data_IF_716642475016
#
_entry.id   IF_716642475016
#
_cell.length_a   1.000
_cell.length_b   1.000
_cell.length_c   1.000
_cell.angle_alpha   90.00
_cell.angle_beta   90.00
_cell.angle_gamma   90.00
#
_symmetry.space_group_name_H-M   'P 1'
#
loop_
_entity.id
_entity.type
_entity.pdbx_description
1 polymer ?
#
# COMPACT_ATOMS: atom_id res chain seq x y z
N UNK A 1 -21.01 38.58 44.51
CA UNK A 1 -20.33 38.56 43.62
C UNK A 1 -20.28 37.32 42.89
N UNK A 2 -20.79 36.19 43.04
CA UNK A 2 -20.56 34.84 42.86
C UNK A 2 -21.54 34.54 41.29
N UNK A 3 -22.68 35.42 41.74
CA UNK A 3 -23.70 35.71 40.44
C UNK A 3 -23.32 35.82 38.93
N UNK A 4 -22.44 36.77 39.07
CA UNK A 4 -22.12 37.56 37.94
C UNK A 4 -20.45 36.92 37.44
N UNK A 5 -19.73 35.97 37.94
CA UNK A 5 -18.86 35.33 37.50
C UNK A 5 -19.51 33.63 37.04
N UNK A 6 -20.54 33.59 37.70
CA UNK A 6 -21.42 32.54 37.10
C UNK A 6 -21.81 32.93 35.40
N UNK A 7 -22.34 33.86 35.14
CA UNK A 7 -22.88 34.56 34.42
C UNK A 7 -21.85 34.87 33.11
N UNK A 8 -20.65 34.95 33.14
CA UNK A 8 -19.77 35.21 32.61
C UNK A 8 -19.11 34.15 31.95
N UNK A 9 -18.78 32.93 32.67
CA UNK A 9 -18.81 31.33 32.21
C UNK A 9 -19.57 30.74 31.57
N UNK A 10 -21.07 30.91 32.12
CA UNK A 10 -22.04 30.41 30.82
C UNK A 10 -21.78 30.91 29.50
N UNK A 11 -21.96 32.66 29.49
CA UNK A 11 -21.34 33.17 28.07
C UNK A 11 -20.32 33.14 27.69
N UNK A 12 -19.23 32.97 28.36
CA UNK A 12 -17.84 31.84 27.95
C UNK A 12 -18.15 31.03 27.38
N UNK A 13 -18.84 29.81 27.41
CA UNK A 13 -18.95 28.63 27.40
C UNK A 13 -19.92 28.79 26.11
N UNK A 14 -20.93 28.98 25.99
CA UNK A 14 -22.04 29.50 24.97
C UNK A 14 -21.10 30.21 23.41
N UNK A 15 -20.36 31.44 24.00
CA UNK A 15 -19.43 31.64 22.60
C UNK A 15 -18.20 30.72 22.07
N UNK A 16 -18.12 29.74 22.95
CA UNK A 16 -17.23 28.48 22.54
C UNK A 16 -17.82 27.24 21.74
N UNK A 17 -18.97 27.27 22.55
CA UNK A 17 -19.81 26.25 21.42
C UNK A 17 -20.24 26.82 20.18
N UNK A 18 -20.35 28.24 19.89
CA UNK A 18 -20.95 29.13 18.97
C UNK A 18 -19.62 29.03 17.78
N UNK A 19 -18.38 29.40 18.52
CA UNK A 19 -17.18 29.46 17.44
C UNK A 19 -16.86 27.46 16.96
N UNK A 20 -16.91 26.88 17.89
CA UNK A 20 -16.67 25.13 17.64
C UNK A 20 -17.81 24.81 16.29
N UNK A 21 -19.36 25.07 16.57
CA UNK A 21 -20.55 24.59 15.86
C UNK A 21 -19.75 26.06 14.37
N UNK A 22 -19.99 26.73 14.46
CA UNK A 22 -19.82 27.69 13.19
C UNK A 22 -18.29 26.82 12.70
N UNK A 23 -17.05 26.50 12.74
CA UNK A 23 -15.65 25.41 12.75
C UNK A 23 -16.23 24.54 12.37
N UNK A 24 -17.40 23.85 12.71
CA UNK A 24 -17.72 22.21 11.84
C UNK A 24 -18.67 22.61 10.67
N UNK A 25 -19.47 23.63 10.43
CA UNK A 25 -20.65 24.61 9.55
C UNK A 25 -19.30 24.64 8.47
N UNK A 26 -18.14 25.39 8.90
CA UNK A 26 -17.15 25.80 7.75
C UNK A 26 -16.37 24.53 7.32
N UNK A 27 -15.97 23.84 8.02
CA UNK A 27 -14.93 22.19 7.67
C UNK A 27 -15.60 21.85 6.11
N UNK A 28 -16.98 21.68 6.69
CA UNK A 28 -18.18 20.30 5.52
C UNK A 28 -17.48 21.68 3.92
N UNK A 29 -17.93 22.91 3.95
CA UNK A 29 -17.55 23.58 2.92
C UNK A 29 -15.66 23.73 2.37
N UNK A 30 -14.97 23.84 3.90
CA UNK A 30 -13.67 23.50 3.24
C UNK A 30 -13.24 22.28 2.84
N UNK A 31 -13.96 21.54 3.63
CA UNK A 31 -13.71 19.92 2.79
C UNK A 31 -14.12 19.58 1.71
N UNK A 32 -15.26 20.19 1.26
CA UNK A 32 -15.49 20.08 -0.15
C UNK A 32 -14.84 21.21 -1.13
N UNK A 33 -14.77 22.15 -0.69
CA UNK A 33 -13.65 23.41 -1.69
C UNK A 33 -12.09 22.39 -1.29
N UNK A 34 -11.64 21.81 -0.59
CA UNK A 34 -10.07 21.27 -0.62
C UNK A 34 -10.23 20.30 -1.40
N UNK A 35 -11.17 18.96 -1.20
CA UNK A 35 -11.38 17.89 -1.94
C UNK A 35 -11.57 18.03 -3.77
N UNK A 36 -12.25 18.61 -3.79
CA UNK A 36 -12.43 19.37 -5.29
C UNK A 36 -11.29 19.82 -6.09
N UNK A 37 -10.01 21.06 -5.02
CA UNK A 37 -9.11 21.41 -5.97
C UNK A 37 -7.85 20.09 -5.40
N UNK A 38 -7.82 19.56 -4.69
CA UNK A 38 -6.80 18.19 -4.42
C UNK A 38 -7.18 17.41 -5.97
N UNK A 39 -8.61 17.05 -5.76
CA UNK A 39 -9.01 16.07 -6.99
C UNK A 39 -8.25 16.40 -8.82
N UNK A 40 -8.28 18.22 -8.42
CA UNK A 40 -7.51 18.76 -9.42
C UNK A 40 -5.90 18.12 -10.03
N UNK A 41 -5.50 18.29 -8.65
CA UNK A 41 -3.87 17.97 -8.11
C UNK A 41 -3.85 16.86 -8.25
N UNK A 42 -4.68 15.61 -7.80
CA UNK A 42 -4.00 13.91 -8.33
C UNK A 42 -3.28 13.35 -10.13
N UNK A 43 -3.67 14.07 -10.65
CA UNK A 43 -2.72 13.59 -12.12
C UNK A 43 -1.37 13.83 -11.54
N UNK A 44 -1.52 15.86 -11.34
CA UNK A 44 0.05 16.23 -11.34
C UNK A 44 0.78 15.35 -10.43
N UNK A 45 0.25 14.51 -9.31
CA UNK A 45 0.84 13.95 -7.91
C UNK A 45 1.28 12.75 -8.64
N UNK A 46 0.33 12.01 -9.66
CA UNK A 46 0.76 10.48 -10.40
C UNK A 46 1.89 10.83 -11.63
N UNK A 47 1.99 12.18 -12.31
CA UNK A 47 2.68 12.46 -12.57
C UNK A 47 4.49 12.62 -12.25
N UNK A 48 4.35 13.20 -11.30
CA UNK A 48 5.35 13.11 -10.18
C UNK A 48 5.89 11.82 -9.78
N UNK A 49 4.85 10.87 -9.10
CA UNK A 49 5.37 9.66 -9.45
C UNK A 49 5.41 9.16 -9.92
N UNK A 50 4.83 8.59 -10.79
CA UNK A 50 5.70 8.07 -12.19
C UNK A 50 6.76 8.44 -12.64
N UNK A 51 7.10 10.17 -12.83
CA UNK A 51 8.32 9.92 -13.38
C UNK A 51 9.64 9.98 -12.45
N UNK A 52 9.25 9.87 -10.94
CA UNK A 52 10.60 9.26 -10.23
C UNK A 52 10.55 8.32 -10.46
N UNK A 53 9.78 7.32 -10.73
CA UNK A 53 9.88 5.70 -10.65
C UNK A 53 10.26 5.60 -11.93
N UNK A 54 9.86 5.76 -13.32
CA UNK A 54 10.85 5.49 -14.37
C UNK A 54 12.31 6.23 -14.46
N UNK A 55 12.25 7.39 -14.14
CA UNK A 55 13.41 8.05 -14.58
C UNK A 55 14.88 7.14 -13.93
N UNK A 56 14.91 6.40 -13.03
CA UNK A 56 15.94 5.46 -13.00
C UNK A 56 15.96 4.44 -14.31
N UNK A 57 14.96 3.81 -14.68
CA UNK A 57 14.96 3.23 -16.15
C UNK A 57 15.30 3.56 -17.07
N UNK A 58 15.03 4.91 -17.35
CA UNK A 58 15.02 6.10 -18.45
C UNK A 58 16.68 6.48 -18.38
N UNK A 59 17.42 6.87 -17.41
CA UNK A 59 18.80 6.80 -16.96
C UNK A 59 19.69 5.75 -17.42
N UNK A 60 19.18 4.71 -16.83
CA UNK A 60 20.26 3.29 -17.06
C UNK A 60 20.44 3.09 -18.81
N UNK A 61 19.08 3.13 -19.45
CA UNK A 61 18.80 3.08 -20.42
C UNK A 61 19.87 3.82 -21.68
N UNK A 62 19.90 5.46 -21.16
CA UNK A 62 20.14 6.20 -21.70
C UNK A 62 21.69 6.25 -21.43
N UNK A 63 22.00 5.91 -20.15
CA UNK A 63 23.90 5.44 -20.35
C UNK A 63 24.34 4.63 -20.93
N UNK A 64 23.44 3.40 -20.91
CA UNK A 64 24.40 2.51 -21.40
C UNK A 64 24.38 2.42 -22.85
N UNK A 65 23.26 2.91 -23.12
CA UNK A 65 22.80 2.81 -24.86
C UNK A 65 23.45 4.47 -25.67
N UNK A 66 24.03 5.15 -24.59
CA UNK A 66 24.36 6.55 -25.38
C UNK A 66 23.40 7.29 -25.69
N UNK A 67 22.19 6.75 -25.78
CA UNK A 67 20.97 7.15 -26.49
C UNK A 67 20.35 8.86 -26.53
N UNK A 68 20.25 9.33 -27.01
CA UNK A 68 19.31 10.46 -26.76
C UNK A 68 18.29 10.38 -25.95
N UNK A 69 17.99 11.49 -24.97
CA UNK A 69 16.72 11.03 -23.74
C UNK A 69 15.25 10.99 -24.63
N UNK A 70 15.03 11.80 -25.48
CA UNK A 70 13.53 11.29 -25.86
C UNK A 70 13.68 9.73 -26.46
N UNK A 71 14.82 9.70 -26.85
CA UNK A 71 14.89 7.82 -27.09
C UNK A 71 14.34 6.76 -25.98
N UNK A 72 15.40 6.94 -25.04
CA UNK A 72 15.26 6.48 -23.82
C UNK A 72 14.17 6.70 -23.11
N UNK A 73 13.63 7.90 -23.25
CA UNK A 73 11.99 8.00 -22.82
C UNK A 73 10.70 6.88 -23.46
N UNK A 74 10.81 6.95 -24.92
CA UNK A 74 10.21 6.54 -25.76
C UNK A 74 10.29 4.74 -25.46
N UNK A 75 11.47 4.71 -25.30
CA UNK A 75 11.69 2.82 -25.26
C UNK A 75 10.95 2.78 -23.59
N UNK A 76 11.11 3.10 -22.46
CA UNK A 76 11.22 2.56 -21.06
C UNK A 76 9.58 3.03 -21.37
N UNK A 77 8.89 3.91 -22.47
CA UNK A 77 7.33 4.12 -22.06
C UNK A 77 6.28 2.57 -23.31
N UNK A 78 7.54 2.42 -24.51
CA UNK A 78 7.13 0.96 -24.95
C UNK A 78 7.08 -0.16 -23.96
N UNK A 79 8.13 -0.22 -23.34
CA UNK A 79 8.23 -0.98 -22.55
C UNK A 79 7.58 -1.09 -21.31
N UNK A 80 7.02 -0.30 -20.82
CA UNK A 80 5.81 -0.48 -19.57
C UNK A 80 4.30 -0.30 -20.13
N UNK A 81 4.35 -0.26 -21.64
CA UNK A 81 2.86 -0.28 -22.18
C UNK A 81 2.86 -1.82 -22.42
N UNK A 82 3.26 -2.44 -22.94
CA UNK A 82 3.92 -3.57 -23.51
C UNK A 82 4.20 -4.58 -22.13
N UNK A 83 4.44 -4.12 -20.85
CA UNK A 83 5.08 -4.79 -20.06
C UNK A 83 3.49 -4.78 -19.11
N UNK A 84 2.29 -4.19 -18.82
CA UNK A 84 1.04 -3.51 -18.67
C UNK A 84 0.04 -4.41 -19.58
N UNK A 85 0.36 -4.11 -20.96
CA UNK A 85 -0.62 -5.10 -21.63
C UNK A 85 -0.71 -6.70 -21.94
N UNK A 86 0.66 -6.96 -21.37
CA UNK A 86 1.32 -8.57 -21.07
C UNK A 86 0.26 -8.52 -20.34
N UNK A 87 0.70 -8.44 -18.79
CA UNK A 87 0.24 -8.29 -17.75
C UNK A 87 -1.79 -8.97 -17.56
N UNK A 88 -2.11 -7.80 -18.20
CA UNK A 88 -3.78 -7.60 -18.58
C UNK A 88 -4.24 -8.76 -19.39
N UNK A 89 -3.23 -8.89 -20.63
CA UNK A 89 -4.04 -10.12 -22.05
C UNK A 89 -3.86 -11.24 -21.66
N UNK A 90 -2.29 -11.62 -20.29
CA UNK A 90 -2.03 -13.29 -19.71
C UNK A 90 -2.91 -13.74 -18.26
N UNK A 91 -3.12 -12.28 -17.73
CA UNK A 91 -3.38 -12.68 -16.18
C UNK A 91 -5.11 -12.48 -15.88
N UNK A 92 -5.53 -11.17 -16.97
CA UNK A 92 -6.84 -10.87 -16.52
C UNK A 92 -8.18 -12.06 -17.10
N UNK A 93 -7.90 -12.56 -18.30
CA UNK A 93 -8.78 -13.81 -18.61
C UNK A 93 -8.39 -14.79 -17.95
N UNK A 94 -7.34 -15.71 -17.25
CA UNK A 94 -7.33 -16.69 -16.17
C UNK A 94 -8.03 -16.20 -14.70
N UNK A 95 -8.08 -14.90 -14.34
CA UNK A 95 -9.30 -14.56 -13.08
C UNK A 95 -10.06 -14.35 -13.40
N UNK A 96 -10.34 -14.18 -14.76
CA UNK A 96 -12.23 -13.96 -15.19
C UNK A 96 -12.72 -15.38 -15.16
N UNK A 97 -11.90 -16.56 -15.68
CA UNK A 97 -12.69 -17.61 -15.70
C UNK A 97 -12.30 -18.84 -14.52
N UNK A 98 -11.26 -18.07 -13.11
CA UNK A 98 -11.22 -18.38 -11.73
C UNK A 98 -12.72 -17.61 -11.22
N UNK A 99 -12.57 -16.66 -11.31
CA UNK A 99 -14.23 -15.55 -11.20
C UNK A 99 -15.26 -16.82 -11.07
N UNK A 100 -15.45 -16.78 -12.60
CA UNK A 100 -16.48 -17.50 -13.04
C UNK A 100 -16.60 -19.05 -12.75
N UNK A 101 -15.85 -19.38 -12.63
CA UNK A 101 -15.92 -20.89 -12.02
C UNK A 101 -16.35 -20.89 -10.41
N UNK A 102 -15.78 -19.92 -9.89
CA UNK A 102 -15.98 -19.95 -8.04
C UNK A 102 -17.72 -19.55 -8.17
N UNK A 103 -17.87 -18.23 -9.09
CA UNK A 103 -19.39 -17.84 -9.19
C UNK A 103 -20.21 -19.13 -8.89
N UNK A 104 -20.18 -19.69 -10.38
CA UNK A 104 -21.03 -20.90 -10.99
C UNK A 104 -21.21 -22.21 -9.82
N UNK A 105 -19.88 -22.08 -8.80
CA UNK A 105 -19.53 -23.43 -7.65
C UNK A 105 -20.24 -22.98 -6.92
N UNK A 106 -20.68 -21.19 -6.51
CA UNK A 106 -20.91 -21.20 -4.99
C UNK A 106 -21.98 -21.60 -4.65
N UNK A 107 -23.10 -22.23 -5.04
CA UNK A 107 -24.37 -22.81 -4.55
C UNK A 107 -23.93 -24.26 -3.86
N UNK A 108 -23.12 -25.14 -4.64
CA UNK A 108 -22.28 -26.36 -4.35
C UNK A 108 -21.63 -26.39 -3.56
N UNK A 109 -20.86 -25.47 -3.28
CA UNK A 109 -19.48 -25.37 -2.12
C UNK A 109 -20.69 -25.02 -0.77
N UNK A 110 -21.51 -24.57 -0.61
CA UNK A 110 -22.25 -23.94 0.38
C UNK A 110 -22.63 -25.62 0.89
N UNK A 111 -22.84 -26.39 0.07
CA UNK A 111 -23.46 -27.70 0.06
C UNK A 111 -21.95 -28.94 1.26
N UNK A 112 -20.98 -28.82 0.54
CA UNK A 112 -19.78 -29.37 1.07
C UNK A 112 -19.29 -28.63 1.57
N UNK A 113 -19.50 -27.95 2.14
CA UNK A 113 -18.89 -27.04 3.58
C UNK A 113 -20.11 -27.61 4.31
N UNK A 114 -21.20 -27.55 4.66
CA UNK A 114 -21.84 -27.77 5.31
C UNK A 114 -21.82 -29.48 5.81
N UNK A 115 -21.25 -30.44 5.05
CA UNK A 115 -20.83 -32.01 5.18
C UNK A 115 -19.59 -31.59 5.87
N UNK A 116 -18.89 -31.07 5.05
CA UNK A 116 -17.78 -31.08 5.66
C UNK A 116 -17.21 -30.40 7.46
N UNK A 117 -17.93 -29.19 7.69
CA UNK A 117 -18.48 -28.87 9.09
C UNK A 117 -19.25 -30.15 10.08
N UNK A 118 -19.80 -30.66 9.50
CA UNK A 118 -20.34 -32.03 9.97
C UNK A 118 -19.72 -33.01 10.48
N UNK A 119 -18.78 -33.12 9.58
CA UNK A 119 -17.70 -34.40 9.62
C UNK A 119 -16.26 -33.65 10.61
N UNK A 120 -15.88 -32.60 10.95
CA UNK A 120 -15.35 -31.98 11.60
C UNK A 120 -16.11 -31.92 13.18
N UNK A 121 -16.90 -31.48 13.53
CA UNK A 121 -17.68 -31.59 14.74
C UNK A 121 -18.16 -33.04 14.99
N UNK A 122 -18.21 -34.15 14.42
CA UNK A 122 -18.40 -35.27 14.13
C UNK A 122 -17.29 -36.27 14.88
N UNK A 123 -16.02 -35.70 14.45
CA UNK A 123 -15.18 -36.11 14.76
C UNK A 123 -14.28 -35.36 16.21
N UNK A 124 -14.65 -33.98 16.09
CA UNK A 124 -14.46 -33.68 17.78
C UNK A 124 -15.50 -33.80 19.02
N UNK A 125 -16.51 -34.61 18.42
CA UNK A 125 -17.36 -35.15 19.46
C UNK A 125 -17.20 -36.63 19.83
N UNK A 126 -16.38 -37.33 19.24
CA UNK A 126 -15.84 -39.13 18.92
C UNK A 126 -14.28 -38.71 19.85
N UNK A 127 -13.98 -37.79 19.93
CA UNK A 127 -12.55 -37.46 20.98
C UNK A 127 -13.15 -36.50 21.85
N UNK A 128 -14.10 -36.10 22.53
CA UNK A 128 -14.70 -35.62 24.03
C UNK A 128 -14.13 -33.68 24.02
N UNK A 129 -13.92 -33.47 22.69
CA UNK A 129 -12.96 -32.42 22.58
C UNK A 129 -14.13 -31.03 22.84
N UNK A 130 -15.59 -31.55 22.02
CA UNK A 130 -16.58 -30.51 22.67
C UNK A 130 -17.10 -30.50 23.73
N UNK A 131 -17.46 -29.42 24.66
CA UNK A 131 -17.82 -29.16 25.61
C UNK A 131 -19.34 -28.13 25.65
N UNK A 132 -19.18 -27.99 24.23
CA UNK A 132 -20.57 -26.98 24.26
C UNK A 132 -21.37 -27.00 23.54
N UNK A 133 -22.79 -26.97 23.46
CA UNK A 133 -23.62 -26.60 22.15
C UNK A 133 -23.50 -26.94 20.85
N UNK A 134 -23.10 -28.27 20.02
CA UNK A 134 -23.37 -28.88 18.65
C UNK A 134 -23.97 -28.17 18.24
N UNK A 135 -25.19 -27.35 18.02
CA UNK A 135 -26.64 -26.98 16.73
C UNK A 135 -25.92 -25.39 17.08
N UNK A 136 -25.20 -24.76 18.25
CA UNK A 136 -25.64 -23.00 17.90
C UNK A 136 -24.15 -22.91 17.14
N UNK A 137 -22.85 -24.07 17.22
CA UNK A 137 -21.79 -23.85 16.56
C UNK A 137 -21.96 -23.68 15.13
N UNK A 138 -22.45 -25.01 14.76
CA UNK A 138 -23.01 -25.49 13.33
C UNK A 138 -24.00 -24.40 12.45
N UNK A 139 -24.79 -24.10 12.99
CA UNK A 139 -25.75 -22.85 12.45
C UNK A 139 -24.92 -21.55 13.10
N UNK A 140 -24.16 -21.06 14.13
CA UNK A 140 -23.40 -20.10 13.72
C UNK A 140 -22.26 -19.72 12.77
N UNK A 141 -21.41 -21.00 12.25
CA UNK A 141 -20.59 -21.47 11.36
C UNK A 141 -21.45 -20.93 10.08
N UNK A 142 -22.52 -22.19 9.66
CA UNK A 142 -23.20 -21.77 8.69
C UNK A 142 -23.76 -20.63 8.60
N UNK A 143 -24.71 -19.96 9.22
CA UNK A 143 -24.83 -18.67 9.05
C UNK A 143 -23.91 -17.26 8.56
N UNK A 144 -22.58 -17.68 9.26
CA UNK A 144 -21.41 -16.56 8.79
C UNK A 144 -20.82 -17.00 7.61
N UNK A 145 -21.24 -18.28 7.15
CA UNK A 145 -20.68 -18.64 5.87
C UNK A 145 -21.36 -17.77 4.47
N UNK A 146 -23.13 -18.52 4.94
CA UNK A 146 -24.05 -17.91 4.61
C UNK A 146 -23.91 -16.16 3.89
N UNK A 147 -23.58 -15.65 5.03
CA UNK A 147 -23.44 -13.85 5.05
C UNK A 147 -22.14 -13.88 3.96
N UNK A 148 -21.13 -14.36 4.24
CA UNK A 148 -19.91 -14.00 3.94
C UNK A 148 -19.81 -14.23 2.16
N UNK A 149 -20.65 -15.41 1.63
CA UNK A 149 -20.47 -15.55 0.46
C UNK A 149 -21.69 -14.24 -0.07
N UNK A 150 -22.79 -13.79 0.44
CA UNK A 150 -23.40 -13.09 0.22
C UNK A 150 -22.68 -11.75 -0.46
N UNK A 151 -21.81 -11.55 0.79
CA UNK A 151 -21.45 -10.37 0.52
C UNK A 151 -19.94 -10.38 -0.21
N UNK A 152 -19.66 -11.68 -0.51
CA UNK A 152 -18.60 -11.76 -2.11
C UNK A 152 -19.30 -11.80 -3.75
N UNK A 153 -20.60 -11.81 -3.40
CA UNK A 153 -21.70 -11.63 -4.51
C UNK A 153 -21.95 -10.35 -4.66
N UNK A 154 -22.22 -9.51 -3.46
CA UNK A 154 -22.33 -7.94 -3.39
C UNK A 154 -21.21 -7.50 -3.83
N UNK A 155 -19.36 -7.95 -3.47
CA UNK A 155 -18.96 -7.28 -3.54
C UNK A 155 -18.75 -7.36 -5.51
N UNK A 156 -18.52 -8.44 -5.45
CA UNK A 156 -18.30 -8.88 -7.05
C UNK A 156 -19.29 -7.96 -7.92
N UNK A 157 -20.58 -7.86 -7.45
CA UNK A 157 -21.12 -7.14 -8.42
C UNK A 157 -21.12 -5.61 -8.12
N UNK A 158 -20.89 -5.18 -7.01
CA UNK A 158 -20.22 -3.68 -6.74
C UNK A 158 -18.72 -3.45 -7.27
N UNK A 159 -17.70 -4.07 -7.49
CA UNK A 159 -16.89 -3.71 -8.32
C UNK A 159 -17.30 -3.82 -9.90
N UNK A 160 -18.32 -4.82 -10.66
CA UNK A 160 -18.70 -4.35 -11.49
C UNK A 160 -19.57 -3.19 -11.88
N UNK A 161 -20.33 -2.93 -10.92
CA UNK A 161 -21.14 -1.59 -10.52
C UNK A 161 -20.38 -0.54 -10.99
N UNK A 162 -19.59 -0.44 -9.87
CA UNK A 162 -18.88 1.11 -9.93
C UNK A 162 -17.97 1.16 -11.23
N UNK A 163 -18.17 0.48 -12.11
CA UNK A 163 -17.42 1.57 -13.63
C UNK A 163 -16.91 2.61 -13.60
N UNK A 164 -17.85 3.83 -13.32
CA UNK A 164 -18.07 4.30 -13.47
C UNK A 164 -16.72 5.37 -12.66
N UNK A 165 -16.74 4.76 -11.14
CA UNK A 165 -15.54 5.12 -10.58
C UNK A 165 -14.12 4.95 -11.05
N UNK A 166 -14.18 3.63 -11.49
CA UNK A 166 -13.22 3.16 -12.24
C UNK A 166 -12.43 3.86 -13.17
N UNK A 167 -13.36 4.27 -14.27
CA UNK A 167 -13.53 5.27 -15.11
C UNK A 167 -12.97 6.68 -15.30
N UNK A 168 -13.11 6.92 -13.85
CA UNK A 168 -12.62 8.06 -13.40
C UNK A 168 -11.25 8.08 -13.10
N UNK A 169 -11.05 7.06 -11.81
CA UNK A 169 -9.91 6.67 -11.28
C UNK A 169 -8.96 6.81 -12.62
N UNK A 170 -9.30 6.17 -14.01
CA UNK A 170 -8.34 5.63 -14.55
C UNK A 170 -7.84 6.40 -15.69
N UNK A 171 -8.90 7.61 -15.82
CA UNK A 171 -9.03 9.01 -16.74
C UNK A 171 -7.51 9.88 -15.86
N UNK A 172 -7.57 10.21 -14.47
CA UNK A 172 -6.90 10.81 -13.76
C UNK A 172 -5.56 10.42 -14.31
N UNK A 173 -5.73 9.04 -13.99
CA UNK A 173 -3.92 7.78 -14.00
C UNK A 173 -3.20 7.96 -15.32
N UNK A 174 -4.33 8.11 -16.44
CA UNK A 174 -3.84 8.34 -17.64
C UNK A 174 -2.94 9.84 -18.12
N UNK A 175 -4.32 10.61 -17.87
CA UNK A 175 -3.21 12.47 -17.91
C UNK A 175 -2.29 12.49 -17.18
N UNK A 176 -2.13 11.70 -15.52
CA UNK A 176 -0.66 11.99 -14.91
C UNK A 176 0.40 10.62 -15.44
N UNK A 177 -0.08 10.18 -16.65
CA UNK A 177 1.09 9.13 -17.39
C UNK A 177 1.55 10.17 -18.58
N UNK A 178 0.66 10.98 -18.86
CA UNK A 178 0.63 11.42 -20.22
C UNK A 178 1.96 12.68 -19.55
N UNK A 179 1.21 13.23 -18.14
CA UNK A 179 2.41 14.32 -17.71
C UNK A 179 3.67 13.80 -17.35
N UNK A 180 3.51 13.05 -16.84
CA UNK A 180 4.92 11.98 -16.34
C UNK A 180 6.07 11.53 -17.93
N UNK A 181 5.57 11.77 -18.96
CA UNK A 181 6.10 11.52 -19.74
C UNK A 181 7.07 12.80 -20.11
N UNK A 182 6.33 13.80 -20.00
CA UNK A 182 6.54 15.44 -20.89
C UNK A 182 8.16 16.16 -19.22
N UNK A 183 7.69 15.24 -17.91
CA UNK A 183 8.08 15.19 -16.82
C UNK A 183 9.64 14.82 -17.21
N UNK A 184 9.59 13.39 -17.54
CA UNK A 184 10.69 12.51 -18.10
C UNK A 184 11.72 13.54 -19.25
N UNK A 185 10.98 13.66 -20.37
CA UNK A 185 11.40 14.46 -21.28
C UNK A 185 12.55 15.33 -21.12
N UNK A 186 12.10 16.52 -20.15
CA UNK A 186 12.35 18.12 -19.66
C UNK A 186 12.89 17.66 -17.87
N UNK A 187 13.41 17.00 -17.50
CA UNK A 187 13.68 16.25 -16.16
C UNK A 187 14.86 17.53 -16.15
N UNK A 188 15.38 17.77 -16.66
CA UNK A 188 16.78 19.25 -16.25
C UNK A 188 15.99 20.05 -16.13
N UNK A 189 15.04 20.34 -16.98
CA UNK A 189 14.64 21.54 -16.85
C UNK A 189 13.54 22.13 -15.74
N UNK A 190 12.98 20.99 -15.17
CA UNK A 190 12.44 20.77 -13.91
C UNK A 190 13.18 20.46 -12.83
N UNK A 191 14.06 19.94 -12.50
CA UNK A 191 15.00 19.99 -11.78
C UNK A 191 15.60 21.15 -11.35
N UNK A 192 15.97 22.22 -12.32
CA UNK A 192 16.71 23.34 -12.59
C UNK A 192 15.62 24.15 -11.99
N UNK A 193 14.90 24.23 -12.66
CA UNK A 193 13.47 25.03 -12.23
C UNK A 193 13.08 25.16 -10.56
N UNK A 194 12.76 23.72 -9.82
CA UNK A 194 12.74 23.52 -8.38
C UNK A 194 13.63 23.80 -7.86
N UNK A 195 14.79 23.68 -8.11
CA UNK A 195 16.50 24.17 -7.27
C UNK A 195 16.44 25.68 -7.54
N UNK A 196 16.39 26.34 -8.62
CA UNK A 196 15.90 28.25 -8.44
C UNK A 196 15.04 28.91 -7.47
N UNK A 197 13.39 28.17 -7.76
CA UNK A 197 12.75 28.13 -6.42
C UNK A 197 12.95 28.10 -5.15
N UNK A 198 13.96 26.77 -5.04
CA UNK A 198 14.08 26.40 -3.30
C UNK A 198 15.08 27.83 -3.27
N UNK A 199 16.26 28.11 -4.02
CA UNK A 199 17.24 28.92 -3.88
C UNK A 199 16.94 30.53 -3.86
N UNK A 200 15.60 31.02 -4.06
CA UNK A 200 14.58 32.33 -4.03
C UNK A 200 13.96 32.21 -3.14
N UNK A 201 13.50 31.21 -2.43
CA UNK A 201 12.42 31.29 -1.25
C UNK A 201 13.23 30.91 0.25
N UNK A 202 14.06 30.11 0.15
CA UNK A 202 15.12 29.50 1.01
C UNK A 202 16.26 30.35 1.27
N UNK A 203 16.94 30.90 0.11
CA UNK A 203 18.39 31.32 0.62
C UNK A 203 19.13 30.62 -0.07
N UNK A 204 20.20 30.22 -0.79
CA UNK A 204 21.13 29.72 -1.46
C UNK A 204 21.83 28.61 -0.68
N UNK A 205 22.12 28.72 0.55
CA UNK A 205 22.47 27.78 1.40
C UNK A 205 21.39 26.48 2.23
N UNK A 206 20.46 27.18 1.99
CA UNK A 206 19.34 26.29 2.70
C UNK A 206 18.29 25.75 1.35
N UNK A 207 17.99 26.34 0.11
CA UNK A 207 17.83 25.61 -1.32
C UNK A 207 18.85 24.59 -1.41
N UNK A 208 19.95 24.50 -0.88
CA UNK A 208 20.89 23.96 -1.36
C UNK A 208 20.85 22.51 -0.07
N UNK A 209 20.61 22.27 0.56
CA UNK A 209 19.85 21.47 1.75
C UNK A 209 18.48 20.65 1.60
N UNK A 210 17.84 22.22 1.04
CA UNK A 210 16.61 21.26 0.55
C UNK A 210 16.55 20.51 -0.38
N UNK A 211 17.28 20.28 -1.63
CA UNK A 211 17.64 19.91 -2.98
C UNK A 211 18.06 18.45 -2.95
N UNK A 212 19.15 18.58 -1.52
CA UNK A 212 19.98 17.56 -0.93
C UNK A 212 19.08 16.53 -0.37
N UNK A 213 17.92 17.08 0.80
CA UNK A 213 17.07 16.29 1.59
C UNK A 213 15.92 15.71 0.61
N UNK A 214 15.49 16.05 -0.70
CA UNK A 214 14.77 15.90 -1.69
C UNK A 214 15.17 14.56 -2.39
N UNK A 215 16.35 14.58 -2.81
CA UNK A 215 17.04 13.71 -3.32
C UNK A 215 17.18 12.60 -2.54
N UNK A 216 17.60 12.53 -1.39
CA UNK A 216 17.53 11.83 -0.14
C UNK A 216 16.34 11.05 -0.22
N UNK A 217 15.43 11.93 0.31
CA UNK A 217 13.80 11.55 -0.32
C UNK A 217 13.68 10.56 -1.30
N UNK A 218 13.74 11.29 -2.29
CA UNK A 218 13.52 10.46 -3.41
C UNK A 218 14.21 9.00 -3.42
N UNK A 219 15.18 8.76 -3.20
CA UNK A 219 16.24 7.99 -3.06
C UNK A 219 15.40 6.72 -2.24
N UNK A 220 14.89 6.85 -0.86
CA UNK A 220 14.22 6.42 0.65
C UNK A 220 12.92 5.90 -0.83
N UNK A 221 12.22 6.67 -1.18
CA UNK A 221 11.13 6.02 -2.33
C UNK A 221 11.30 5.17 -2.48
N UNK A 222 12.17 5.33 -3.69
CA UNK A 222 11.97 4.78 -4.95
C UNK A 222 12.70 3.54 -4.54
N UNK A 223 13.56 3.41 -3.40
CA UNK A 223 14.57 1.91 -3.18
C UNK A 223 13.09 1.15 -2.32
N UNK A 224 12.18 1.61 -1.21
CA UNK A 224 11.33 0.92 -0.78
C UNK A 224 10.10 0.71 -2.05
N UNK A 225 9.74 1.02 -2.45
CA UNK A 225 8.80 0.50 -3.46
C UNK A 225 9.66 -0.47 -4.63
N UNK A 226 10.69 -0.33 -5.40
CA UNK A 226 11.42 -1.06 -6.09
C UNK A 226 11.51 -2.38 -5.19
N UNK A 227 11.53 -2.15 -4.32
CA UNK A 227 12.23 -3.38 -3.11
C UNK A 227 10.57 -3.81 -2.42
N UNK A 228 9.58 -3.20 -2.36
CA UNK A 228 8.40 -4.38 -2.19
C UNK A 228 7.73 -4.56 -3.41
N UNK A 229 7.54 -4.23 -5.16
CA UNK A 229 7.39 -4.47 -5.87
C UNK A 229 7.80 -6.19 -6.20
N UNK A 230 9.82 -5.92 -6.19
CA UNK A 230 10.62 -7.14 -6.34
C UNK A 230 10.18 -8.45 -5.34
N UNK A 231 10.24 -7.63 -3.96
CA UNK A 231 9.74 -8.93 -3.08
C UNK A 231 8.32 -9.53 -2.94
N UNK A 232 7.53 -8.43 -3.80
CA UNK A 232 5.86 -9.40 -4.20
C UNK A 232 5.60 -10.04 -5.07
N UNK A 233 6.55 -9.64 -6.02
CA UNK A 233 6.44 -10.58 -7.15
C UNK A 233 7.40 -12.02 -7.15
N UNK A 234 8.38 -12.05 -5.66
CA UNK A 234 8.83 -13.20 -5.46
C UNK A 234 7.92 -14.15 -4.72
N UNK A 235 7.51 -13.38 -3.78
CA UNK A 235 6.34 -13.94 -2.69
C UNK A 235 5.40 -14.61 -4.08
N UNK A 236 4.77 -13.96 -4.80
CA UNK A 236 3.84 -14.17 -5.61
C UNK A 236 4.18 -15.76 -6.20
N UNK A 237 5.34 -15.41 -7.33
CA UNK A 237 5.77 -16.41 -7.96
C UNK A 237 6.18 -17.75 -7.11
N UNK A 238 6.42 -17.84 -5.90
CA UNK A 238 7.09 -18.97 -5.03
C UNK A 238 5.68 -19.57 -4.74
N UNK A 239 4.56 -18.93 -4.23
CA UNK A 239 3.65 -18.98 -3.60
C UNK A 239 3.15 -20.25 -4.90
N UNK A 240 3.05 -19.67 -6.08
CA UNK A 240 2.34 -19.73 -7.42
C UNK A 240 2.88 -21.05 -7.78
N UNK A 241 4.03 -21.31 -7.39
CA UNK A 241 5.18 -22.62 -7.51
C UNK A 241 4.12 -23.86 -6.41
N UNK A 242 4.50 -23.36 -5.62
CA UNK A 242 3.78 -24.69 -4.47
C UNK A 242 2.46 -24.98 -5.50
N UNK A 243 1.30 -23.75 -4.68
CA UNK A 243 0.28 -24.13 -5.40
C UNK A 243 -0.05 -24.79 -6.43
N UNK A 244 0.56 -24.34 -7.52
CA UNK A 244 0.25 -25.27 -8.93
C UNK A 244 0.90 -26.88 -9.00
N UNK A 245 1.82 -27.10 -8.49
CA UNK A 245 2.65 -28.28 -8.02
C UNK A 245 1.57 -29.11 -7.00
N UNK A 246 1.43 -28.19 -6.36
CA UNK A 246 0.48 -29.14 -5.06
C UNK A 246 -1.44 -30.25 -5.52
N UNK A 247 -1.18 -28.70 -6.91
CA UNK A 247 -2.89 -29.10 -7.23
C UNK A 247 -4.37 -28.43 -6.56
N UNK A 248 -3.30 -27.26 -5.87
CA UNK A 248 -4.14 -26.40 -5.16
C UNK A 248 -5.23 -25.56 -6.26
N UNK A 249 -6.44 -25.66 -5.67
CA UNK A 249 -7.87 -24.84 -6.80
C UNK A 249 -7.65 -23.37 -6.90
N UNK A 250 -7.56 -22.30 -7.73
CA UNK A 250 -7.52 -21.42 -8.39
C UNK A 250 -5.80 -20.94 -7.50
N UNK A 251 -5.07 -21.74 -7.56
CA UNK A 251 -3.49 -21.72 -7.33
C UNK A 251 -2.96 -20.19 -7.92
N UNK A 252 -3.14 -19.15 -9.59
CA UNK A 252 -2.97 -18.50 -10.12
C UNK A 252 -3.39 -17.08 -9.15
N UNK A 253 -4.94 -17.29 -8.74
CA UNK A 253 -5.78 -16.10 -8.37
C UNK A 253 -5.26 -16.18 -7.13
N UNK A 254 -5.05 -16.84 -6.05
CA UNK A 254 -4.58 -16.97 -4.58
C UNK A 254 -3.05 -16.27 -4.69
N UNK A 255 -2.49 -17.01 -5.67
CA UNK A 255 -0.79 -16.30 -5.49
C UNK A 255 -0.64 -15.12 -6.06
N UNK A 256 -1.51 -14.37 -6.85
CA UNK A 256 -1.38 -13.24 -7.10
C UNK A 256 -2.33 -12.27 -6.22
N UNK A 257 -3.28 -12.40 -5.12
CA UNK A 257 -3.83 -11.87 -4.64
C UNK A 257 -2.75 -11.96 -3.27
N UNK A 258 -2.19 -12.76 -2.78
CA UNK A 258 -1.29 -13.29 -1.66
C UNK A 258 0.52 -11.91 -2.37
N UNK A 259 0.83 -12.30 -3.18
CA UNK A 259 2.14 -11.24 -3.66
C UNK A 259 1.61 -9.93 -4.10
N UNK A 260 0.32 -9.26 -4.37
CA UNK A 260 -0.20 -7.95 -4.94
C UNK A 260 -0.85 -7.38 -3.24
N UNK A 261 -1.05 -8.31 -2.39
CA UNK A 261 -1.40 -8.42 -0.64
C UNK A 261 0.16 -7.94 0.02
N UNK A 262 1.18 -8.55 -0.41
CA UNK A 262 2.65 -8.42 0.24
C UNK A 262 2.97 -6.97 -0.23
N UNK A 263 2.87 -6.01 -0.99
CA UNK A 263 3.13 -4.97 -1.28
C UNK A 263 3.16 -3.84 0.18
N UNK A 264 2.09 -3.97 1.09
CA UNK A 264 1.78 -3.72 1.66
C UNK A 264 1.76 -4.32 3.09
N UNK A 265 3.61 -4.35 3.92
CA UNK A 265 3.69 -5.22 4.87
C UNK A 265 2.87 -5.27 5.78
N UNK A 266 3.07 -6.90 6.39
CA UNK A 266 2.25 -7.62 7.63
C UNK A 266 1.26 -7.98 7.00
N UNK A 267 0.32 -6.65 7.10
CA UNK A 267 -1.63 -6.27 6.97
C UNK A 267 -1.99 -6.86 5.56
N UNK A 268 -0.74 -6.69 4.50
CA UNK A 268 -1.53 -7.10 3.02
C UNK A 268 -1.34 -8.62 2.77
N UNK A 269 -0.45 -9.56 3.28
CA UNK A 269 -0.18 -10.74 3.14
C UNK A 269 -1.13 -11.43 3.97
N UNK A 270 -1.45 -11.02 5.59
CA UNK A 270 -2.72 -11.66 6.25
C UNK A 270 -3.90 -11.62 6.02
N UNK A 271 -4.35 -10.36 4.95
CA UNK A 271 -5.56 -10.26 4.40
C UNK A 271 -5.96 -11.06 3.39
N UNK A 272 -4.53 -10.97 2.43
CA UNK A 272 -4.93 -11.79 1.54
C UNK A 272 -4.77 -13.23 1.15
N UNK A 273 -4.06 -13.79 2.75
CA UNK A 273 -4.13 -15.17 2.89
C UNK A 273 -5.10 -15.35 3.42
N UNK A 274 -5.97 -14.67 3.99
CA UNK A 274 -7.41 -15.12 4.68
C UNK A 274 -8.32 -15.31 3.28
N UNK A 275 -8.47 -14.51 2.60
CA UNK A 275 -9.20 -14.23 1.60
C UNK A 275 -9.03 -15.73 0.29
N UNK A 276 -7.71 -16.13 0.38
CA UNK A 276 -7.02 -17.16 -0.05
C UNK A 276 -7.31 -18.25 0.32
N UNK A 277 -7.49 -18.82 1.85
CA UNK A 277 -7.91 -19.46 2.77
C UNK A 277 -9.38 -19.62 2.26
N UNK A 278 -10.14 -18.85 2.61
CA UNK A 278 -11.71 -19.00 2.16
C UNK A 278 -11.81 -19.54 0.98
N UNK A 279 -10.76 -19.19 -0.19
CA UNK A 279 -11.57 -19.65 -1.36
C UNK A 279 -10.99 -21.18 -1.87
N UNK A 280 -9.79 -21.82 -1.18
CA UNK A 280 -9.30 -22.59 -1.09
C UNK A 280 -10.32 -24.00 -0.10
N UNK A 281 -10.79 -23.16 1.10
CA UNK A 281 -11.69 -23.94 2.01
C UNK A 281 -13.12 -24.26 1.10
N UNK A 282 -13.81 -23.39 0.35
CA UNK A 282 -14.93 -23.57 -0.72
C UNK A 282 -14.39 -24.57 -1.45
N UNK A 283 -13.54 -24.81 -2.16
CA UNK A 283 -12.96 -25.21 -3.26
C UNK A 283 -12.85 -26.82 -3.11
N UNK A 284 -11.95 -26.72 -2.18
CA UNK A 284 -11.81 -28.12 -1.74
C UNK A 284 -10.71 -28.05 -0.58
N UNK A 285 -11.46 -28.65 0.47
CA UNK A 285 -10.91 -28.27 1.77
C UNK A 285 -9.80 -29.17 1.93
N UNK A 286 -9.71 -30.31 2.15
CA UNK A 286 -8.50 -30.92 1.58
C UNK A 286 -7.17 -30.27 1.20
N UNK A 287 -7.27 -29.53 0.73
CA UNK A 287 -5.91 -28.50 -0.25
C UNK A 287 -5.28 -27.35 1.20
N UNK A 288 -6.40 -26.92 1.95
CA UNK A 288 -5.95 -25.62 2.87
C UNK A 288 -4.21 -26.29 3.33
N UNK A 289 -3.91 -27.35 3.82
CA UNK A 289 -3.08 -27.58 4.12
C UNK A 289 -1.68 -27.26 3.09
N UNK A 290 -1.69 -27.75 2.22
CA UNK A 290 -0.76 -27.16 0.63
C UNK A 290 -0.97 -25.49 0.68
N UNK A 291 -2.03 -24.94 1.12
CA UNK A 291 -1.85 -22.93 0.94
C UNK A 291 -1.61 -22.96 2.11
N UNK A 292 -1.55 -23.50 3.39
CA UNK A 292 -0.76 -22.73 4.46
C UNK A 292 0.48 -23.02 4.20
N UNK A 293 1.03 -24.28 3.95
CA UNK A 293 2.89 -24.62 3.43
C UNK A 293 3.42 -23.64 2.01
N UNK A 294 2.41 -23.16 1.25
CA UNK A 294 3.08 -22.26 0.40
C UNK A 294 2.83 -20.66 0.77
N UNK A 295 1.72 -19.97 1.55
CA UNK A 295 1.77 -18.76 2.38
C UNK A 295 3.47 -19.16 3.26
N UNK A 296 3.45 -20.03 4.00
CA UNK A 296 5.05 -20.18 5.17
C UNK A 296 6.12 -20.37 4.38
N UNK A 297 6.24 -20.61 3.17
CA UNK A 297 7.56 -20.81 2.02
C UNK A 297 8.18 -19.59 1.30
N UNK A 298 6.25 -18.45 1.01
CA UNK A 298 6.22 -17.53 0.32
C UNK A 298 6.66 -16.05 1.67
N UNK A 299 6.27 -16.49 2.71
CA UNK A 299 6.57 -15.87 3.98
C UNK A 299 8.05 -15.94 4.49
N UNK A 300 8.85 -16.93 4.55
CA UNK A 300 9.96 -17.15 5.02
C UNK A 300 11.13 -16.71 3.38
N UNK A 301 10.56 -16.39 1.83
CA UNK A 301 11.12 -15.91 1.39
C UNK A 301 11.33 -14.13 1.55
N UNK A 302 10.27 -14.14 1.88
CA UNK A 302 10.07 -12.22 2.50
C UNK A 302 11.39 -12.06 3.48
N UNK A 303 10.94 -13.09 4.85
CA UNK A 303 11.50 -12.67 6.01
C UNK A 303 12.97 -12.70 5.94
N UNK A 304 13.42 -13.54 4.92
CA UNK A 304 14.83 -14.17 5.49
C UNK A 304 15.32 -13.81 3.73
N UNK A 305 15.42 -13.30 2.89
CA UNK A 305 15.71 -13.29 1.45
C UNK A 305 15.43 -11.49 0.88
N UNK A 306 13.97 -11.31 1.29
CA UNK A 306 13.95 -10.37 0.60
C UNK A 306 13.68 -9.16 1.59
N UNK A 307 12.98 -9.57 2.72
CA UNK A 307 13.37 -8.48 3.75
C UNK A 307 14.58 -7.66 4.24
N UNK A 308 15.18 -8.81 4.81
CA UNK A 308 16.52 -7.57 4.96
C UNK A 308 17.31 -6.66 4.04
N UNK A 309 17.01 -7.25 2.47
CA UNK A 309 17.89 -6.66 1.52
C UNK A 309 16.49 -5.17 1.44
N UNK A 310 15.88 -5.10 1.49
CA UNK A 310 14.94 -4.40 1.33
C UNK A 310 14.96 -3.44 2.19
N UNK A 311 14.52 -3.73 3.64
CA UNK A 311 13.93 -2.85 4.53
C UNK A 311 15.06 -2.10 5.63
N UNK A 312 16.19 -3.25 5.28
CA UNK A 312 17.33 -2.65 6.58
C UNK A 312 18.39 -1.57 5.06
N UNK A 313 18.45 -1.45 4.31
CA UNK A 313 19.16 -1.24 3.23
C UNK A 313 18.69 0.16 3.25
N UNK A 314 17.16 0.32 3.29
CA UNK A 314 16.49 1.24 2.35
C UNK A 314 16.07 1.61 3.18
N UNK A 315 15.58 1.68 4.49
CA UNK A 315 14.51 2.78 5.18
C UNK A 315 14.98 2.31 6.72
N UNK A 316 15.96 1.41 7.19
CA UNK A 316 16.47 1.31 8.22
C UNK A 316 15.78 1.62 9.59
N UNK A 317 14.39 1.46 9.33
CA UNK A 317 13.27 1.29 10.53
C UNK A 317 13.00 0.25 10.96
N UNK A 318 13.13 -0.23 12.65
CA UNK A 318 12.87 -1.20 13.11
C UNK A 318 11.18 -1.77 12.61
N UNK A 319 11.08 -2.94 12.77
CA UNK A 319 9.90 -3.68 12.65
C UNK A 319 8.39 -2.81 12.81
N UNK A 320 8.82 -2.23 14.73
CA UNK A 320 7.65 -1.69 14.96
C UNK A 320 7.46 -0.19 14.46
N UNK A 321 8.23 0.26 14.06
CA UNK A 321 8.11 1.80 13.45
C UNK A 321 7.51 1.73 12.03
N UNK A 322 7.84 0.98 11.48
CA UNK A 322 7.14 -0.10 10.21
C UNK A 322 5.12 -0.52 10.49
N UNK A 323 5.06 -1.19 11.46
CA UNK A 323 4.02 -1.38 11.70
C UNK A 323 3.38 -0.04 12.33
N UNK A 324 3.60 0.88 12.98
CA UNK A 324 2.74 2.20 13.20
C UNK A 324 2.82 3.15 11.85
N UNK A 325 3.87 2.61 10.88
CA UNK A 325 3.66 3.64 9.70
C UNK A 325 2.16 3.37 8.88
N UNK A 326 1.95 1.57 8.82
CA UNK A 326 1.27 1.07 8.39
C UNK A 326 0.04 1.51 9.09
N UNK A 327 0.08 1.42 10.27
CA UNK A 327 -1.44 1.85 10.47
C UNK A 327 -2.10 2.91 10.75
N UNK A 328 -1.14 4.37 10.97
CA UNK A 328 -1.14 5.40 10.41
C UNK A 328 -1.63 5.71 9.05
N UNK A 329 -0.80 5.57 7.98
CA UNK A 329 -0.64 5.80 6.68
C UNK A 329 -2.61 4.61 6.13
N UNK A 330 -2.65 3.91 6.94
CA UNK A 330 -3.75 3.22 6.93
C UNK A 330 -5.05 3.98 7.15
N UNK A 331 -5.06 4.41 8.66
CA UNK A 331 -6.21 5.34 9.01
C UNK A 331 -6.09 6.65 8.00
N UNK A 332 -4.86 7.23 7.56
CA UNK A 332 -5.52 8.25 6.61
C UNK A 332 -5.90 8.24 5.60
N UNK A 333 -5.43 7.29 4.55
CA UNK A 333 -5.42 7.11 3.33
C UNK A 333 -6.22 5.46 3.00
N UNK A 334 -6.42 5.00 3.87
CA UNK A 334 -6.75 3.73 3.59
C UNK A 334 -5.61 2.70 2.87
N UNK A 335 -5.75 1.19 2.07
CA UNK A 335 -4.56 0.95 1.49
C UNK A 335 -3.62 1.34 0.76
N UNK A 336 -3.68 2.51 -0.13
CA UNK A 336 -2.55 3.70 -0.33
C UNK A 336 -1.44 4.28 0.53
N UNK A 337 -2.54 4.49 1.51
CA UNK A 337 -1.64 5.48 2.82
C UNK A 337 -1.21 4.08 3.72
N UNK A 338 -1.40 2.64 3.64
CA UNK A 338 -0.53 1.84 4.08
C UNK A 338 0.50 1.34 3.16
N UNK A 339 0.49 1.54 2.18
CA UNK A 339 2.07 1.10 1.08
C UNK A 339 2.71 2.59 1.43
N UNK A 340 2.64 3.81 1.51
CA UNK A 340 2.78 5.00 1.43
C UNK A 340 3.35 5.56 2.88
N UNK A 341 2.89 4.91 3.80
CA UNK A 341 3.39 5.06 5.20
C UNK A 341 4.51 4.79 5.58
N UNK A 342 4.76 3.90 5.05
CA UNK A 342 6.13 3.52 5.24
C UNK A 342 7.51 4.07 4.94
N UNK A 343 7.72 4.28 3.83
CA UNK A 343 8.47 5.21 3.24
C UNK A 343 8.37 6.98 3.84
N UNK A 344 7.14 7.42 4.08
CA UNK A 344 7.03 8.73 4.88
C UNK A 344 7.81 8.69 5.85
N UNK A 345 7.24 7.69 6.79
CA UNK A 345 8.26 7.31 8.25
C UNK A 345 9.53 7.29 7.83
N UNK A 346 10.32 6.67 6.73
CA UNK A 346 11.28 6.67 6.70
C UNK A 346 11.73 8.09 5.98
N UNK A 347 11.32 9.11 5.55
CA UNK A 347 11.52 10.32 5.01
C UNK A 347 11.58 11.20 6.69
N UNK A 348 10.79 11.11 7.95
CA UNK A 348 10.85 11.64 8.87
C UNK A 348 12.31 11.43 9.89
N UNK A 349 12.65 9.63 9.70
CA UNK A 349 13.31 9.32 10.19
C UNK A 349 14.99 10.18 9.63
N UNK A 350 14.45 10.37 8.56
CA UNK A 350 15.88 11.26 7.53
C UNK A 350 15.89 12.41 8.37
N UNK A 351 14.98 12.84 8.20
CA UNK A 351 14.67 14.78 9.15
C UNK A 351 15.51 14.27 10.16
N UNK A 352 14.76 13.13 10.74
CA UNK A 352 15.73 13.43 12.53
C UNK A 352 17.12 13.19 12.53
N UNK A 353 17.84 12.33 11.59
CA UNK A 353 18.94 12.02 11.56
C UNK A 353 20.09 13.02 11.03
N UNK A 354 19.68 13.53 10.17
CA UNK A 354 19.89 15.13 9.96
C UNK A 354 20.38 16.02 11.15
N UNK A 355 19.32 16.09 11.64
CA UNK A 355 19.17 16.87 12.55
C UNK A 355 19.92 16.78 14.07
N UNK A 356 20.31 15.43 14.05
CA UNK A 356 21.29 15.01 15.31
C UNK A 356 22.59 15.21 14.94
N UNK A 357 22.84 14.67 13.40
CA UNK A 357 24.34 15.10 13.19
C UNK A 357 24.48 16.28 13.33
N UNK A 358 23.70 17.31 13.21
CA UNK A 358 24.30 18.96 13.10
C UNK A 358 23.76 19.47 14.25
N UNK A 359 23.68 18.48 15.39
CA UNK A 359 23.60 18.62 17.22
C UNK A 359 24.88 17.95 17.34
N UNK A 360 25.34 17.32 17.15
CA UNK A 360 26.76 16.49 17.14
C UNK A 360 27.80 17.10 16.62
N UNK A 361 27.98 17.59 15.77
CA UNK A 361 28.75 18.16 15.14
C UNK A 361 29.10 19.82 15.84
N UNK A 362 27.87 20.24 16.45
CA UNK A 362 28.08 21.66 17.04
C UNK A 362 28.80 21.01 18.11
N UNK A 363 28.35 20.52 18.90
CA UNK A 363 28.61 19.56 20.29
C UNK A 363 30.28 19.54 20.21
N UNK A 364 31.22 18.77 18.88
CA UNK A 364 32.01 18.50 18.40
C UNK A 364 33.31 19.59 18.06
N UNK A 365 32.32 20.91 17.73
CA UNK A 365 32.97 22.11 17.34
C UNK A 365 33.54 22.78 18.43
N UNK A 366 32.38 23.19 19.50
CA UNK A 366 32.38 23.22 20.81
C UNK A 366 33.70 22.95 21.67
N UNK A 367 33.81 21.52 21.94
CA UNK A 367 34.77 20.70 23.15
C UNK A 367 36.35 21.11 22.22
N UNK A 368 36.10 21.65 20.66
CA UNK A 368 37.47 21.56 20.42
C UNK A 368 38.18 23.03 20.39
N UNK A 369 37.00 23.95 20.51
CA UNK A 369 37.33 25.69 20.89
C UNK A 369 37.53 25.55 22.33
N UNK A 370 36.96 24.85 22.66
CA UNK A 370 37.37 25.09 24.79
C UNK A 370 38.59 24.43 24.84
N UNK A 371 39.20 23.21 24.30
CA UNK A 371 40.10 22.92 24.52
C UNK A 371 41.62 23.33 23.53
N UNK A 372 41.36 24.95 22.87
CA UNK A 372 42.49 25.38 22.55
C UNK A 372 42.03 27.09 23.57
N UNK A 373 41.14 27.40 24.24
CA UNK A 373 41.42 28.23 25.15
C UNK A 373 42.09 27.90 26.16
N UNK A 374 42.67 26.93 26.49
CA UNK A 374 43.05 26.35 27.94
C UNK A 374 44.69 26.14 27.52
#
# INVERSE_FOLDING_TARGET
>A
MEKKWTFFKILGAGIILILIQSFFQKYDAFKDIYSTYIGYLIPMIYALFISIFLEPLVSKIENRFKLKRWVSVSIVIVLVIIGVAGFVGLILPQLGKSFKELYNKLPYMQEQLGDFIKRVLDYLKEKELLVIGEKQIEENIVNLLKRNIGNLQEFGISVLLNIMWWTVALSKFFIGFFLAVFILLDKEYFVKFLNNILTIILGKEKGIYMSDFLNQSRNVLLNYVWGRIIASAFVGAVTFIVLFFTGVPYALLSSLMIGIGNMIPYVGSIVAGAVAIFLVILAEPSKIIYLFIAMMVGQAVDGWIVGPRIVSETVGMSTFWVIVAVLIGGSLMGPVGMFFGVPAFGIMKLVYEIQVKKIDNKIIKNKKEKKWKK
#
